data_IF_958926072709
#
_entry.id   IF_958926072709
#
_cell.length_a   1.000
_cell.length_b   1.000
_cell.length_c   1.000
_cell.angle_alpha   90.00
_cell.angle_beta   90.00
_cell.angle_gamma   90.00
#
_symmetry.space_group_name_H-M   'P 1'
#
loop_
_entity.id
_entity.type
_entity.pdbx_description
1 polymer ?
#
# COMPACT_ATOMS: atom_id res chain seq x y z
N UNK A 1 11.08 -9.14 2.29
CA UNK A 1 12.02 -8.59 0.96
C UNK A 1 11.57 -7.79 0.31
N UNK A 2 12.06 -6.32 0.33
CA UNK A 2 11.65 -5.28 -0.46
C UNK A 2 11.78 -5.28 -1.73
N UNK A 3 10.36 -4.95 -2.39
CA UNK A 3 9.79 -4.82 -3.42
C UNK A 3 11.18 -3.65 -4.49
N UNK A 4 11.42 -3.47 -5.54
CA UNK A 4 12.08 -2.89 -6.45
C UNK A 4 10.96 -1.67 -6.73
N UNK A 5 10.92 -0.38 -6.93
CA UNK A 5 9.69 0.04 -7.74
C UNK A 5 8.84 -0.06 -8.80
N UNK A 6 9.88 -1.03 -9.50
CA UNK A 6 9.65 -1.94 -10.92
C UNK A 6 8.14 -2.74 -10.58
N UNK A 7 8.28 -3.73 -9.58
CA UNK A 7 7.49 -4.98 -9.01
C UNK A 7 6.35 -4.17 -8.61
N UNK A 8 6.75 -2.59 -7.60
CA UNK A 8 5.00 -1.86 -7.28
C UNK A 8 4.30 -1.49 -8.03
N UNK A 9 5.19 -0.98 -8.83
CA UNK A 9 4.17 -0.47 -10.37
C UNK A 9 3.54 -1.61 -11.12
N UNK A 10 4.06 -3.00 -11.66
CA UNK A 10 3.49 -4.30 -12.08
C UNK A 10 2.60 -4.83 -10.98
N UNK A 11 2.31 -4.51 -9.47
CA UNK A 11 1.53 -4.53 -8.96
C UNK A 11 0.15 -3.58 -9.66
N UNK A 12 0.38 -2.51 -9.42
CA UNK A 12 -0.58 -1.44 -9.61
C UNK A 12 -1.35 -1.07 -10.99
N UNK A 13 -0.22 -1.73 -12.29
CA UNK A 13 -0.61 -1.84 -13.56
C UNK A 13 -1.67 -3.03 -13.61
N UNK A 14 -1.39 -3.86 -13.06
CA UNK A 14 -2.20 -5.59 -12.83
C UNK A 14 -3.74 -5.25 -12.00
N UNK A 15 -3.88 -4.55 -11.11
CA UNK A 15 -4.57 -4.31 -10.70
C UNK A 15 -5.70 -3.43 -11.65
N UNK A 16 -4.89 -2.50 -12.05
CA UNK A 16 -6.01 -1.54 -12.79
C UNK A 16 -6.52 -2.21 -13.98
N UNK A 17 -5.81 -3.66 -14.33
CA UNK A 17 -6.27 -4.16 -15.63
C UNK A 17 -7.49 -4.93 -14.95
N UNK A 18 -7.31 -5.89 -13.76
CA UNK A 18 -7.82 -6.63 -13.38
C UNK A 18 -9.58 -5.96 -12.70
N UNK A 19 -9.40 -4.89 -12.53
CA UNK A 19 -10.53 -4.07 -11.90
C UNK A 19 -11.28 -2.99 -13.51
N UNK A 20 -10.51 -3.04 -14.82
CA UNK A 20 -11.15 -2.63 -15.62
C UNK A 20 -12.41 -3.93 -16.14
N UNK A 21 -12.02 -5.00 -15.65
CA UNK A 21 -12.62 -6.10 -16.48
C UNK A 21 -13.33 -6.74 -15.19
N UNK A 22 -13.46 -6.36 -14.05
CA UNK A 22 -14.48 -6.76 -12.95
C UNK A 22 -15.31 -6.42 -12.72
N UNK A 23 -16.68 -6.32 -11.90
CA UNK A 23 -17.46 -5.76 -11.35
C UNK A 23 -16.94 -4.77 -10.10
N UNK A 24 -17.71 -4.08 -9.60
CA UNK A 24 -17.09 -2.80 -8.66
C UNK A 24 -17.97 -3.94 -7.04
N UNK A 25 -18.40 -5.03 -6.90
CA UNK A 25 -18.92 -5.82 -6.05
C UNK A 25 -17.93 -6.76 -5.91
N UNK A 26 -17.06 -7.01 -6.65
CA UNK A 26 -15.96 -8.16 -6.66
C UNK A 26 -14.81 -7.88 -6.71
N UNK A 27 -14.62 -6.67 -6.46
CA UNK A 27 -13.17 -5.70 -6.32
C UNK A 27 -12.51 -6.07 -5.45
N UNK A 28 -12.87 -5.94 -4.19
CA UNK A 28 -12.41 -6.32 -2.57
C UNK A 28 -11.51 -7.97 -2.88
N UNK A 29 -12.74 -8.97 -2.99
CA UNK A 29 -12.48 -10.06 -3.41
C UNK A 29 -11.24 -10.38 -4.13
N UNK A 30 -11.17 -9.76 -5.50
CA UNK A 30 -10.17 -10.27 -6.68
C UNK A 30 -8.67 -9.15 -6.21
N UNK A 31 -8.73 -8.09 -5.09
CA UNK A 31 -7.94 -7.67 -5.36
C UNK A 31 -7.03 -8.58 -3.68
N UNK A 32 -7.74 -9.48 -2.73
CA UNK A 32 -7.30 -10.17 -2.02
C UNK A 32 -6.38 -11.06 -3.22
N UNK A 33 -7.22 -12.42 -3.83
CA UNK A 33 -6.62 -12.62 -4.47
C UNK A 33 -5.16 -12.07 -6.00
N UNK A 34 -5.45 -10.98 -6.03
CA UNK A 34 -4.06 -10.80 -6.69
C UNK A 34 -3.00 -11.06 -5.41
N UNK A 35 -2.94 -10.08 -4.57
CA UNK A 35 -2.24 -10.29 -3.35
C UNK A 35 -1.51 -11.56 -2.85
N UNK A 36 -2.72 -12.61 -2.73
CA UNK A 36 -2.32 -13.95 -2.34
C UNK A 36 -1.42 -14.26 -3.60
N UNK A 37 -1.61 -14.47 -5.21
CA UNK A 37 -1.07 -14.99 -5.91
C UNK A 37 -0.09 -14.33 -5.76
N UNK A 38 0.76 -13.11 -5.55
CA UNK A 38 1.69 -12.38 -5.62
C UNK A 38 2.52 -13.14 -4.42
N UNK A 39 1.91 -12.72 -2.93
CA UNK A 39 2.75 -13.40 -2.02
C UNK A 39 2.97 -15.20 -2.32
N UNK A 40 2.47 -15.70 -2.96
CA UNK A 40 2.84 -17.23 -3.69
C UNK A 40 3.57 -17.21 -4.43
N UNK A 41 4.04 -16.13 -5.01
CA UNK A 41 5.13 -16.15 -6.34
C UNK A 41 5.81 -15.51 -6.13
N UNK A 42 6.58 -15.22 -4.70
CA UNK A 42 7.87 -14.55 -3.49
C UNK A 42 8.01 -13.32 -3.56
N UNK A 43 6.61 -12.39 -3.69
CA UNK A 43 6.49 -10.66 -3.55
C UNK A 43 5.92 -10.79 -2.53
N UNK A 44 6.57 -10.59 -1.08
CA UNK A 44 6.33 -10.69 -0.19
C UNK A 44 5.57 -9.17 0.31
N UNK A 45 3.98 -9.19 0.13
CA UNK A 45 3.17 -7.79 0.47
C UNK A 45 2.87 -7.40 1.57
N UNK A 46 3.21 -8.44 2.64
CA UNK A 46 3.30 -6.97 4.26
C UNK A 46 4.55 -6.27 4.35
N UNK A 47 5.83 -6.55 3.37
CA UNK A 47 6.99 -5.77 3.84
C UNK A 47 6.81 -4.92 2.78
N UNK A 48 6.05 -4.57 2.39
CA UNK A 48 6.15 -3.80 0.89
C UNK A 48 4.09 -2.84 0.98
N UNK A 49 3.55 -2.98 1.97
CA UNK A 49 2.22 -2.40 2.32
C UNK A 49 2.30 -0.85 2.41
N UNK A 50 3.48 -0.22 2.84
CA UNK A 50 3.06 1.01 2.88
C UNK A 50 3.78 2.00 1.15
N UNK A 51 4.30 1.18 0.31
CA UNK A 51 4.75 1.38 -1.16
C UNK A 51 3.49 1.21 -1.81
N UNK A 52 2.56 0.42 -1.40
CA UNK A 52 1.52 0.08 -2.22
C UNK A 52 0.53 0.94 -1.71
N UNK A 53 0.55 1.28 -0.54
CA UNK A 53 -1.03 2.26 0.04
C UNK A 53 -0.73 3.93 -0.56
N UNK A 54 -2.47 4.31 -0.96
CA UNK A 54 -2.22 5.63 -1.20
C UNK A 54 -2.52 5.47 -2.95
N UNK A 55 -2.39 4.24 -3.75
CA UNK A 55 -2.64 3.92 -5.06
C UNK A 55 -3.87 3.92 -5.27
N UNK A 56 -4.80 2.76 -4.24
CA UNK A 56 -6.32 2.73 -4.78
C UNK A 56 -7.02 2.54 -3.50
N UNK A 57 -8.58 2.92 -3.60
CA UNK A 57 -8.73 3.11 -2.14
C UNK A 57 -9.56 1.45 -1.99
N UNK A 58 -9.75 0.69 -2.83
CA UNK A 58 -10.30 -0.54 -2.66
C UNK A 58 -8.76 -1.72 -2.12
N UNK A 59 -7.67 -1.29 -2.30
CA UNK A 59 -6.29 -1.66 -2.22
C UNK A 59 -5.66 -1.30 -0.86
N UNK A 60 -6.25 -0.12 -0.67
CA UNK A 60 -5.97 0.51 0.73
C UNK A 60 -6.54 -0.55 2.01
N UNK A 61 -8.10 -0.20 1.50
CA UNK A 61 -8.95 -0.76 2.45
C UNK A 61 -8.68 -2.31 2.44
N UNK A 62 -7.99 -3.30 1.45
CA UNK A 62 -7.64 -4.68 1.33
C UNK A 62 -6.07 -5.21 2.06
N UNK A 63 -5.29 -4.17 1.59
CA UNK A 63 -3.70 -3.97 2.84
C UNK A 63 -4.34 -3.73 4.46
N UNK A 64 -5.21 -3.11 4.89
CA UNK A 64 -5.45 -2.98 5.96
C UNK A 64 -5.76 -4.24 6.13
N UNK A 65 -7.17 -4.91 5.72
CA UNK A 65 -8.05 -5.62 6.19
C UNK A 65 -7.30 -7.12 6.72
N UNK A 66 -6.07 -7.10 5.62
CA UNK A 66 -5.12 -8.59 5.42
C UNK A 66 -3.70 -8.28 6.41
N UNK A 67 -3.27 -7.06 6.81
CA UNK A 67 -2.07 -6.82 7.34
C UNK A 67 -2.23 -6.16 8.65
N UNK A 68 -3.83 -5.46 8.87
CA UNK A 68 -3.98 -4.93 10.39
C UNK A 68 -3.67 -4.77 11.52
N UNK A 69 -2.13 -6.60 11.49
CA UNK A 69 -1.84 -6.57 12.71
C UNK A 69 -0.22 -5.71 12.69
N UNK A 70 -0.34 -4.54 13.71
CA UNK A 70 0.86 -4.27 14.28
C UNK A 70 1.30 -2.80 13.75
N UNK A 71 0.64 -1.91 12.86
CA UNK A 71 0.43 -0.44 12.42
C UNK A 71 0.42 0.38 14.16
N UNK A 72 0.55 -0.23 15.26
CA UNK A 72 0.82 1.70 16.01
C UNK A 72 2.19 2.17 16.23
N UNK A 73 2.81 2.05 14.86
CA UNK A 73 4.18 2.21 14.53
C UNK A 73 3.94 3.49 14.01
N UNK A 74 4.17 4.68 14.37
CA UNK A 74 4.29 5.58 13.58
C UNK A 74 3.52 6.67 12.68
N UNK A 75 2.08 7.09 13.19
CA UNK A 75 1.51 8.21 12.85
C UNK A 75 1.58 9.02 13.90
N UNK A 76 2.81 8.92 14.69
CA UNK A 76 3.25 10.16 16.23
C UNK A 76 4.60 10.60 15.82
N UNK A 77 4.64 11.00 14.58
CA UNK A 77 6.16 11.56 14.41
C UNK A 77 5.59 12.69 13.34
N UNK A 78 5.09 13.21 13.28
CA UNK A 78 4.88 15.07 12.60
C UNK A 78 6.45 15.38 13.13
N UNK A 79 6.99 15.26 12.21
CA UNK A 79 8.34 16.36 12.55
C UNK A 79 7.91 17.95 11.81
N UNK A 80 7.45 18.51 13.20
CA UNK A 80 7.54 19.60 13.55
C UNK A 80 8.82 19.77 14.07
N UNK A 81 9.51 19.72 13.29
CA UNK A 81 11.37 19.57 13.14
C UNK A 81 11.61 21.37 13.17
N UNK A 82 11.26 22.16 14.56
CA UNK A 82 11.76 23.56 14.49
C UNK A 82 11.51 24.23 13.74
N UNK A 83 10.93 25.42 14.20
CA UNK A 83 10.39 26.67 13.77
C UNK A 83 11.84 27.43 13.33
N UNK A 84 12.18 27.64 12.31
CA UNK A 84 13.65 28.48 12.49
C UNK A 84 13.05 29.80 13.02
N UNK A 85 14.26 30.09 14.14
CA UNK A 85 14.51 31.27 14.87
C UNK A 85 14.51 32.48 13.98
N UNK A 86 13.57 33.04 14.32
CA UNK A 86 13.45 34.53 13.20
C UNK A 86 14.18 35.38 13.81
N UNK A 87 15.60 35.99 13.61
CA UNK A 87 16.35 36.49 14.45
C UNK A 87 15.79 37.93 14.89
N UNK A 88 16.11 38.63 15.97
CA UNK A 88 16.15 39.51 16.52
C UNK A 88 16.61 40.79 15.78
N UNK A 89 15.84 41.67 15.36
CA UNK A 89 16.28 42.84 14.44
C UNK A 89 16.11 43.92 14.57
#
# INVERSE_FOLDING_TARGET
>A
MKMSEQEVHLIHDLWDVVKSYSNNKDHEILCEELFEKFDNNGFVIEDNVRELRGYDGIMDDVLKNMYSEEDDYDDEEYLDGEDPETYDY
#
